data_IF_119601903574
#
_entry.id   IF_119601903574
#
_cell.length_a   1.000
_cell.length_b   1.000
_cell.length_c   1.000
_cell.angle_alpha   90.00
_cell.angle_beta   90.00
_cell.angle_gamma   90.00
#
_symmetry.space_group_name_H-M   'P 1'
#
loop_
_entity.id
_entity.type
_entity.pdbx_description
1 polymer ?
#
# COMPACT_ATOMS: atom_id res chain seq x y z
N UNK A 1 -11.49 -3.89 11.65
CA UNK A 1 -10.82 -2.88 11.38
C UNK A 1 -11.74 -1.67 10.30
N UNK A 2 -11.68 -2.60 8.74
CA UNK A 2 -12.19 -1.28 8.09
C UNK A 2 -13.51 -0.49 8.53
N UNK A 3 -14.70 -1.24 9.12
CA UNK A 3 -15.51 -0.66 10.06
C UNK A 3 -15.03 0.26 10.75
N UNK A 4 -14.36 0.30 11.74
CA UNK A 4 -14.02 0.82 12.70
C UNK A 4 -13.48 2.57 11.90
N UNK A 5 -12.59 2.04 11.23
CA UNK A 5 -12.02 3.06 10.03
C UNK A 5 -12.78 3.95 9.69
N UNK A 6 -13.87 3.53 8.91
CA UNK A 6 -14.82 4.49 8.60
C UNK A 6 -15.76 5.17 9.33
N UNK A 7 -15.51 4.62 10.48
CA UNK A 7 -16.65 5.20 11.58
C UNK A 7 -15.46 6.63 12.49
N UNK A 8 -14.48 6.23 12.36
CA UNK A 8 -13.80 7.22 12.71
C UNK A 8 -13.77 8.40 11.59
N UNK A 9 -13.59 8.01 10.95
CA UNK A 9 -13.51 9.03 9.33
C UNK A 9 -15.42 9.68 9.24
N UNK A 10 -15.58 9.54 10.10
CA UNK A 10 -17.29 10.47 10.33
C UNK A 10 -18.04 10.05 9.28
N UNK A 11 -18.45 9.35 8.39
CA UNK A 11 -19.03 8.97 7.69
C UNK A 11 -18.97 9.85 6.07
N UNK A 12 -17.22 10.59 6.16
CA UNK A 12 -17.18 10.86 4.51
C UNK A 12 -16.64 10.38 3.58
N UNK A 13 -15.86 8.99 4.04
CA UNK A 13 -15.64 7.92 3.09
C UNK A 13 -16.26 6.82 3.31
N UNK A 14 -16.34 5.90 2.38
CA UNK A 14 -17.09 4.93 1.96
C UNK A 14 -16.54 3.91 1.52
N UNK A 15 -16.22 2.47 1.23
CA UNK A 15 -15.79 1.87 0.30
C UNK A 15 -15.92 1.69 -1.16
N UNK A 16 -15.67 2.04 -1.59
CA UNK A 16 -15.93 2.20 -3.52
C UNK A 16 -17.17 0.89 -3.78
N UNK A 17 -17.56 1.20 -4.12
CA UNK A 17 -19.10 -0.16 -4.57
C UNK A 17 -19.76 0.44 -5.69
N UNK A 18 -20.02 -1.09 -6.46
CA UNK A 18 -20.90 -0.55 -7.23
C UNK A 18 -21.95 -2.01 -7.89
N UNK A 19 -23.06 -1.84 -7.76
CA UNK A 19 -24.62 -3.07 -7.53
C UNK A 19 -24.15 -4.09 -6.56
N UNK A 20 -23.83 -3.35 -5.03
CA UNK A 20 -23.43 -4.61 -4.02
C UNK A 20 -22.02 -5.02 -4.21
N UNK A 21 -21.63 -4.93 -4.98
CA UNK A 21 -19.52 -5.46 -4.91
C UNK A 21 -19.17 -3.87 -4.21
N UNK A 22 -18.05 -4.84 -3.65
CA UNK A 22 -17.48 -3.53 -3.37
C UNK A 22 -15.73 -3.89 -3.48
N UNK A 23 -15.06 -2.63 -4.15
CA UNK A 23 -13.84 -2.54 -3.89
C UNK A 23 -12.89 -3.12 -2.95
N UNK A 24 -12.97 -4.27 -2.42
CA UNK A 24 -12.25 -4.73 -1.39
C UNK A 24 -11.89 -6.08 -1.35
N UNK A 25 -10.32 -6.73 -0.96
CA UNK A 25 -9.96 -7.60 -1.19
C UNK A 25 -9.67 -7.97 0.55
N UNK A 26 -10.56 -9.27 1.00
CA UNK A 26 -10.25 -9.31 2.62
C UNK A 26 -9.05 -9.89 2.84
N UNK A 27 -8.46 -10.75 1.90
CA UNK A 27 -7.39 -11.35 2.38
C UNK A 27 -6.90 -12.69 2.99
N UNK A 28 -6.49 -13.48 2.95
CA UNK A 28 -6.84 -14.84 3.79
C UNK A 28 -4.97 -15.10 4.23
N UNK A 29 -4.77 -15.07 5.68
CA UNK A 29 -3.53 -15.62 5.85
C UNK A 29 -3.56 -16.60 6.84
N UNK A 30 -4.50 -17.62 6.55
CA UNK A 30 -4.30 -19.08 7.28
C UNK A 30 -4.45 -20.07 5.97
N UNK A 31 -4.12 -21.11 5.64
CA UNK A 31 -4.08 -22.46 5.50
C UNK A 31 -5.52 -22.78 5.64
N UNK A 32 -5.42 -23.73 4.76
CA UNK A 32 -7.21 -24.50 4.67
C UNK A 32 -7.75 -25.22 6.04
N UNK A 33 -6.40 -25.11 7.07
CA UNK A 33 -6.46 -26.12 8.65
C UNK A 33 -6.66 -24.39 9.17
N UNK A 34 -7.25 -24.07 10.16
CA UNK A 34 -7.38 -23.24 11.31
C UNK A 34 -5.99 -23.61 12.37
N UNK A 35 -5.22 -22.80 12.33
CA UNK A 35 -3.76 -22.73 13.11
C UNK A 35 -4.46 -22.83 14.98
N UNK A 36 -4.45 -24.19 15.40
CA UNK A 36 -4.74 -24.21 16.94
C UNK A 36 -3.39 -23.67 17.75
N UNK A 37 -3.77 -22.35 18.78
CA UNK A 37 -2.80 -22.15 19.83
C UNK A 37 -3.28 -21.91 21.00
N UNK A 38 -2.33 -22.00 21.91
CA UNK A 38 -2.98 -21.88 23.04
C UNK A 38 -2.91 -20.59 23.49
N UNK A 39 -3.99 -20.40 24.42
CA UNK A 39 -4.84 -19.11 24.59
C UNK A 39 -4.47 -18.96 26.10
N UNK A 40 -3.71 -19.12 26.94
CA UNK A 40 -3.25 -19.52 28.46
C UNK A 40 -2.84 -18.21 28.75
N UNK A 41 -3.04 -17.15 29.76
CA UNK A 41 -1.88 -16.35 30.88
C UNK A 41 -0.65 -16.77 30.98
N UNK A 42 0.64 -16.25 30.00
CA UNK A 42 2.12 -16.62 30.63
C UNK A 42 2.73 -16.60 31.80
N UNK A 43 1.75 -16.67 32.73
CA UNK A 43 2.22 -16.53 34.51
C UNK A 43 1.53 -17.62 34.81
N UNK A 44 0.03 -17.37 34.78
CA UNK A 44 -0.70 -18.53 35.39
C UNK A 44 -1.25 -19.81 34.98
N UNK A 45 -1.36 -19.31 33.36
CA UNK A 45 -1.58 -20.85 32.83
C UNK A 45 -2.86 -21.17 32.81
N UNK A 46 -3.90 -20.39 33.04
CA UNK A 46 -4.96 -20.39 33.17
C UNK A 46 -5.71 -19.98 31.55
N UNK A 47 -6.70 -20.51 31.27
CA UNK A 47 -7.36 -20.10 29.94
C UNK A 47 -7.97 -18.90 29.71
N UNK A 48 -7.26 -17.74 29.02
CA UNK A 48 -7.54 -16.24 28.62
C UNK A 48 -9.68 -16.05 28.30
N UNK A 49 -9.97 -17.16 27.86
CA UNK A 49 -10.92 -16.97 26.79
C UNK A 49 -12.22 -17.99 27.47
N UNK A 50 -11.80 -19.02 28.49
CA UNK A 50 -13.07 -19.83 29.09
C UNK A 50 -12.67 -21.51 28.51
N UNK A 51 -11.18 -21.00 27.24
CA UNK A 51 -10.76 -22.33 27.28
C UNK A 51 -9.39 -22.17 26.72
N UNK A 52 -8.41 -23.05 27.02
CA UNK A 52 -6.89 -23.26 26.67
C UNK A 52 -6.53 -22.98 25.29
N UNK A 53 -7.20 -23.71 24.43
CA UNK A 53 -7.13 -22.97 22.58
C UNK A 53 -7.54 -22.49 22.02
N UNK A 54 -7.39 -21.74 20.91
CA UNK A 54 -8.44 -21.02 19.87
C UNK A 54 -7.86 -21.47 18.41
N UNK A 55 -8.50 -21.51 17.40
CA UNK A 55 -8.34 -21.63 16.09
C UNK A 55 -7.90 -19.91 15.96
N UNK A 56 -6.82 -19.53 15.47
CA UNK A 56 -6.42 -17.77 15.35
C UNK A 56 -6.02 -18.01 13.68
N UNK A 57 -6.71 -16.84 13.38
CA UNK A 57 -5.97 -16.24 11.65
C UNK A 57 -5.85 -15.21 11.60
N UNK A 58 -5.67 -14.41 10.80
CA UNK A 58 -5.54 -12.88 10.48
C UNK A 58 -5.95 -12.44 8.93
N UNK A 59 -5.99 -11.17 8.84
CA UNK A 59 -6.55 -10.98 7.31
C UNK A 59 -6.11 -9.67 6.98
N UNK A 60 -4.91 -9.72 5.70
CA UNK A 60 -4.45 -9.18 5.35
C UNK A 60 -4.76 -8.49 4.07
N UNK A 61 -5.78 -7.43 4.17
CA UNK A 61 -6.53 -7.24 2.95
C UNK A 61 -6.41 -5.80 2.58
N UNK A 62 -7.09 -5.14 1.36
CA UNK A 62 -6.85 -4.11 0.23
C UNK A 62 -8.05 -3.88 0.55
N UNK A 63 -8.79 -2.28 0.54
CA UNK A 63 -9.87 -1.70 -0.14
C UNK A 63 -9.59 -0.22 -0.46
N UNK A 64 -10.14 0.45 -1.22
CA UNK A 64 -10.28 1.32 -1.84
C UNK A 64 -11.29 2.50 -1.07
N UNK A 65 -10.99 3.52 -0.52
CA UNK A 65 -11.72 4.30 0.28
C UNK A 65 -12.52 5.45 -0.52
N UNK A 66 -13.14 5.96 -0.88
CA UNK A 66 -13.68 7.52 -2.05
C UNK A 66 -14.53 7.92 -0.77
N UNK A 67 -14.61 9.41 -1.42
CA UNK A 67 -15.69 10.39 -0.69
C UNK A 67 -16.50 10.23 -1.34
N UNK A 68 -17.65 10.08 -0.54
CA UNK A 68 -19.05 9.24 -0.43
C UNK A 68 -20.28 10.21 -1.68
N UNK A 69 -19.74 11.38 -1.86
CA UNK A 69 -20.49 12.29 -2.62
C UNK A 69 -19.91 12.00 -4.32
N UNK A 70 -18.73 11.01 -3.89
CA UNK A 70 -18.30 10.35 -5.41
C UNK A 70 -18.85 9.49 -5.39
N UNK A 71 -19.00 8.44 -5.16
CA UNK A 71 -19.70 7.26 -5.33
C UNK A 71 -20.88 7.20 -6.69
N UNK A 72 -21.56 7.83 -6.67
CA UNK A 72 -22.12 7.78 -7.76
C UNK A 72 -21.81 7.99 -9.28
N UNK A 73 -19.80 8.06 -9.39
CA UNK A 73 -19.16 7.71 -10.37
C UNK A 73 -18.24 6.26 -10.53
N UNK A 74 -18.35 5.70 -9.40
CA UNK A 74 -17.73 4.01 -10.07
C UNK A 74 -18.87 3.37 -10.44
N UNK A 75 -18.17 2.78 -11.59
CA UNK A 75 -18.81 2.39 -12.66
C UNK A 75 -18.85 0.93 -12.47
N UNK A 76 -17.53 0.56 -12.27
CA UNK A 76 -16.98 -0.79 -12.20
C UNK A 76 -16.13 -1.17 -10.77
N UNK A 77 -16.23 -2.41 -10.21
CA UNK A 77 -15.34 -2.63 -8.64
C UNK A 77 -14.73 -4.00 -8.98
N UNK A 78 -13.92 -4.79 -8.40
CA UNK A 78 -13.53 -6.39 -8.48
C UNK A 78 -12.03 -6.09 -7.48
N UNK A 79 -11.69 -7.35 -7.32
CA UNK A 79 -10.76 -7.98 -6.91
C UNK A 79 -9.98 -8.92 -7.26
N UNK A 80 -8.79 -9.92 -6.96
CA UNK A 80 -7.61 -10.34 -7.14
C UNK A 80 -6.99 -10.51 -6.28
N UNK A 81 -6.74 -12.21 -6.23
CA UNK A 81 -5.61 -12.49 -5.62
C UNK A 81 -4.19 -12.70 -6.21
N UNK A 82 -2.78 -12.47 -5.94
CA UNK A 82 -1.64 -13.39 -5.91
C UNK A 82 -1.63 -14.62 -6.05
N UNK A 83 -0.87 -15.07 -7.22
CA UNK A 83 -0.67 -16.30 -7.21
C UNK A 83 0.67 -16.74 -6.21
N UNK A 84 1.25 -15.73 -6.42
CA UNK A 84 2.99 -16.08 -5.27
C UNK A 84 2.37 -15.93 -3.71
N UNK A 85 2.26 -16.80 -3.30
CA UNK A 85 1.51 -17.11 -1.87
C UNK A 85 3.03 -16.82 -1.25
N UNK A 86 2.78 -16.74 0.35
CA UNK A 86 4.27 -16.55 0.96
C UNK A 86 3.81 -17.72 1.95
N UNK A 87 4.63 -18.74 1.88
CA UNK A 87 4.39 -20.16 3.00
C UNK A 87 5.38 -20.70 4.08
N UNK A 88 4.89 -19.88 4.98
CA UNK A 88 5.35 -19.65 6.57
C UNK A 88 4.98 -21.26 6.78
N UNK A 89 4.42 -22.21 7.03
CA UNK A 89 4.56 -23.40 7.21
C UNK A 89 4.03 -24.07 6.44
N UNK A 90 4.45 -24.56 5.19
CA UNK A 90 3.65 -24.83 3.69
C UNK A 90 2.25 -25.90 4.25
N UNK A 91 1.25 -25.80 3.53
CA UNK A 91 0.32 -26.51 3.83
C UNK A 91 -0.84 -26.08 4.76
N UNK A 92 -0.04 -25.61 5.97
CA UNK A 92 -0.49 -25.09 7.20
C UNK A 92 -1.32 -23.65 7.53
N UNK A 93 0.55 -22.97 7.06
CA UNK A 93 -0.38 -21.41 7.20
C UNK A 93 0.85 -20.72 5.96
N UNK A 94 -0.22 -19.87 5.10
CA UNK A 94 0.28 -19.40 4.02
C UNK A 94 -0.58 -18.19 4.19
N UNK A 95 0.11 -17.19 3.59
CA UNK A 95 0.12 -15.64 3.68
C UNK A 95 -0.64 -15.38 2.49
N UNK A 96 -1.78 -15.07 1.91
CA UNK A 96 -2.16 -15.04 0.74
C UNK A 96 -2.36 -13.04 1.11
N UNK A 97 -2.15 -12.55 -0.45
CA UNK A 97 -1.74 -11.26 -0.91
C UNK A 97 -2.85 -10.90 -2.15
N UNK A 98 -2.96 -10.00 -2.75
CA UNK A 98 -4.14 -9.48 -3.46
C UNK A 98 -3.95 -8.19 -3.91
N UNK A 99 -5.13 -7.40 -4.88
CA UNK A 99 -5.22 -6.10 -4.65
C UNK A 99 -7.01 -5.83 -5.12
N UNK A 100 -7.28 -4.95 -4.91
CA UNK A 100 -8.82 -4.61 -5.33
C UNK A 100 -8.87 -3.08 -6.38
N UNK A 101 -10.02 -3.12 -6.80
CA UNK A 101 -9.84 -1.92 -7.95
C UNK A 101 -10.93 -1.56 -8.15
N UNK A 102 -11.33 -0.10 -8.09
CA UNK A 102 -12.71 0.73 -9.37
C UNK A 102 -12.12 1.46 -10.05
N UNK A 103 -13.36 1.57 -11.33
CA UNK A 103 -13.16 2.14 -12.18
C UNK A 103 -14.42 3.48 -12.38
N UNK A 104 -13.51 4.68 -12.31
CA UNK A 104 -14.28 6.17 -11.70
C UNK A 104 -14.29 6.78 -12.66
N UNK A 105 -15.59 6.61 -13.25
CA UNK A 105 -15.83 8.40 -14.20
C UNK A 105 -15.97 9.90 -14.14
N UNK A 106 -14.98 10.50 -14.12
CA UNK A 106 -15.43 11.81 -13.99
C UNK A 106 -15.16 12.72 -14.44
N UNK A 107 -16.28 13.40 -15.54
CA UNK A 107 -15.46 14.77 -16.51
C UNK A 107 -15.07 14.13 -18.22
N UNK A 108 -16.09 12.75 -18.40
CA UNK A 108 -15.71 12.13 -19.37
C UNK A 108 -14.58 11.28 -19.50
N UNK A 109 -13.78 11.41 -18.15
CA UNK A 109 -12.80 10.60 -18.31
C UNK A 109 -12.86 9.26 -17.53
N UNK A 110 -12.79 8.11 -17.78
CA UNK A 110 -12.78 6.96 -17.08
C UNK A 110 -11.01 6.92 -16.20
N UNK A 111 -11.00 6.44 -15.21
CA UNK A 111 -9.74 6.03 -14.33
C UNK A 111 -9.91 4.95 -13.37
N UNK A 112 -9.04 4.14 -13.77
CA UNK A 112 -9.01 2.66 -13.08
C UNK A 112 -8.15 3.17 -11.79
N UNK A 113 -8.47 2.96 -10.42
CA UNK A 113 -7.64 2.76 -9.32
C UNK A 113 -7.50 1.25 -8.64
N UNK A 114 -5.95 1.21 -8.84
CA UNK A 114 -5.83 -0.25 -7.74
C UNK A 114 -5.41 0.16 -6.44
N UNK A 115 -5.83 -0.59 -5.21
CA UNK A 115 -5.19 -0.55 -4.10
C UNK A 115 -4.73 -2.22 -3.80
N UNK A 116 -3.65 -2.18 -3.58
CA UNK A 116 -2.88 -3.47 -2.82
C UNK A 116 -1.88 -3.57 -2.62
N UNK A 117 -1.13 -4.68 -1.39
CA UNK A 117 -0.32 -4.75 -0.54
C UNK A 117 0.45 -5.87 -0.55
N UNK A 118 1.99 -5.89 -1.42
CA UNK A 118 2.50 -6.83 -1.22
C UNK A 118 3.22 -7.58 -0.25
N UNK A 119 3.52 -8.62 -0.49
CA UNK A 119 4.17 -9.37 0.55
C UNK A 119 5.68 -8.69 0.82
N UNK A 120 5.99 -8.47 2.44
CA UNK A 120 6.85 -8.53 2.51
C UNK A 120 7.64 -9.34 3.02
N UNK A 121 7.79 -10.82 2.86
CA UNK A 121 8.11 -12.05 3.72
C UNK A 121 9.13 -12.41 1.93
N UNK A 122 9.99 -13.08 2.35
CA UNK A 122 10.44 -13.89 1.45
C UNK A 122 10.74 -15.63 1.90
N UNK A 123 10.30 -16.61 1.19
CA UNK A 123 10.45 -17.98 1.60
C UNK A 123 12.22 -18.48 1.56
N UNK A 124 11.98 -19.24 2.61
CA UNK A 124 13.78 -19.84 2.15
C UNK A 124 14.37 -20.22 1.36
N UNK A 125 13.95 -19.65 -0.15
CA UNK A 125 14.89 -19.72 -1.21
C UNK A 125 15.49 -18.23 -1.19
N UNK A 126 14.72 -17.49 -0.69
CA UNK A 126 15.15 -15.78 -0.29
C UNK A 126 14.60 -15.19 -1.74
N UNK A 127 13.94 -15.91 -2.05
CA UNK A 127 12.94 -15.07 -3.28
C UNK A 127 11.86 -13.80 -2.74
N UNK A 128 11.74 -12.79 -2.88
CA UNK A 128 11.01 -12.23 -2.64
C UNK A 128 9.25 -12.04 -2.88
N UNK A 129 8.40 -12.49 -2.66
CA UNK A 129 6.98 -12.75 -3.35
C UNK A 129 6.77 -11.15 -3.90
N UNK A 130 7.24 -10.09 -3.38
CA UNK A 130 6.74 -8.81 -4.02
C UNK A 130 7.21 -8.57 -5.38
N UNK A 131 7.98 -9.14 -5.90
CA UNK A 131 8.48 -8.40 -7.07
C UNK A 131 7.64 -9.58 -8.14
N UNK A 132 7.42 -10.99 -7.64
CA UNK A 132 6.34 -11.55 -8.55
C UNK A 132 5.02 -11.32 -8.47
N UNK A 133 4.21 -11.25 -7.57
CA UNK A 133 3.19 -10.61 -7.47
C UNK A 133 3.17 -9.22 -8.12
N UNK A 134 3.99 -8.29 -8.08
CA UNK A 134 4.15 -7.22 -9.06
C UNK A 134 3.97 -7.42 -10.42
N UNK A 135 5.18 -8.35 -10.68
CA UNK A 135 4.82 -9.04 -12.44
C UNK A 135 2.92 -9.22 -12.69
N UNK A 136 2.55 -9.84 -12.06
CA UNK A 136 1.31 -10.61 -11.98
C UNK A 136 0.32 -8.93 -12.33
N UNK A 137 0.53 -8.43 -10.94
CA UNK A 137 -0.36 -6.92 -11.40
C UNK A 137 -0.40 -6.24 -12.89
N UNK A 138 1.20 -6.12 -12.76
CA UNK A 138 1.64 -5.65 -14.25
C UNK A 138 0.59 -5.83 -15.47
N UNK A 139 1.19 -7.68 -15.46
CA UNK A 139 0.32 -8.51 -16.88
C UNK A 139 -1.47 -8.52 -16.92
N UNK A 140 -2.06 -8.13 -15.43
CA UNK A 140 -3.22 -7.89 -15.31
C UNK A 140 -3.75 -6.85 -15.61
N UNK A 141 -3.03 -6.12 -15.92
CA UNK A 141 -3.35 -4.34 -16.07
C UNK A 141 -2.95 -4.08 -17.63
N UNK A 142 -2.04 -4.74 -18.23
CA UNK A 142 -1.52 -4.68 -19.62
C UNK A 142 -2.76 -3.77 -20.74
N UNK A 143 -3.68 -4.88 -20.10
CA UNK A 143 -4.84 -4.60 -21.62
C UNK A 143 -5.54 -3.24 -21.15
N UNK A 144 -5.48 -2.60 -19.91
CA UNK A 144 -6.35 -1.64 -19.42
C UNK A 144 -5.79 -0.17 -20.03
N UNK A 145 -6.86 0.20 -20.79
CA UNK A 145 -6.43 1.36 -21.87
C UNK A 145 -6.33 2.56 -21.67
N UNK A 146 -7.21 2.63 -20.31
CA UNK A 146 -7.73 3.83 -19.31
C UNK A 146 -6.55 4.49 -18.25
N UNK A 147 -6.23 5.71 -18.00
CA UNK A 147 -5.64 5.86 -17.33
C UNK A 147 -5.61 5.44 -15.88
N UNK A 148 -4.44 4.66 -15.40
CA UNK A 148 -4.50 3.91 -13.96
C UNK A 148 -3.42 4.53 -13.20
N UNK A 149 -4.12 4.11 -11.80
CA UNK A 149 -3.30 4.78 -10.77
C UNK A 149 -3.81 3.22 -9.53
N UNK A 150 -2.09 3.30 -9.16
CA UNK A 150 -2.02 2.33 -8.59
C UNK A 150 -1.56 2.22 -7.51
N UNK A 151 -1.58 2.43 -6.24
CA UNK A 151 -1.47 3.11 -4.59
C UNK A 151 -1.34 1.38 -3.57
N UNK A 152 -0.50 1.63 -2.76
CA UNK A 152 0.11 0.31 -2.03
C UNK A 152 1.07 0.69 -1.35
N UNK A 153 1.27 -0.28 -0.32
CA UNK A 153 2.64 -0.57 0.23
C UNK A 153 3.12 -2.22 -0.65
N UNK A 154 3.98 -1.65 -1.16
CA UNK A 154 5.32 -2.43 -2.62
C UNK A 154 5.98 -3.43 -1.23
N UNK A 155 6.32 -3.14 -0.67
CA UNK A 155 7.52 -3.57 0.36
C UNK A 155 8.68 -3.75 -0.49
N UNK A 156 8.96 -2.81 -1.05
CA UNK A 156 10.16 -2.79 -2.11
C UNK A 156 10.55 -1.17 -1.82
N UNK A 157 11.89 -1.25 -1.44
CA UNK A 157 12.64 0.30 -1.53
C UNK A 157 13.18 0.00 -3.37
N UNK A 158 13.18 1.92 -4.10
CA UNK A 158 13.88 1.77 -5.06
C UNK A 158 15.38 0.93 -4.72
N UNK A 159 16.44 1.08 -3.91
CA UNK A 159 17.67 1.08 -3.63
C UNK A 159 17.71 -0.43 -3.35
N UNK A 160 17.07 -1.37 -3.33
CA UNK A 160 17.16 -2.90 -3.30
C UNK A 160 17.00 -3.56 -4.42
N UNK A 161 18.10 -4.94 -4.57
CA UNK A 161 18.42 -5.10 -3.33
C UNK A 161 19.81 -4.51 -3.11
N UNK A 162 19.83 -4.49 -1.49
CA UNK A 162 21.04 -3.30 -0.92
C UNK A 162 22.14 -4.80 -0.84
N UNK A 163 23.61 -3.97 -0.60
CA UNK A 163 24.58 -4.48 0.35
C UNK A 163 24.59 -5.29 1.05
N UNK A 164 25.10 -6.57 1.52
CA UNK A 164 24.57 -7.26 2.67
C UNK A 164 25.07 -6.64 3.84
N UNK A 165 24.24 -7.28 4.72
CA UNK A 165 24.62 -6.49 6.11
C UNK A 165 23.35 -5.13 6.14
N UNK A 166 22.66 -4.31 5.08
CA UNK A 166 22.25 -3.38 5.10
C UNK A 166 20.90 -3.49 4.59
N UNK A 167 20.24 -4.74 4.72
CA UNK A 167 18.98 -4.66 4.68
C UNK A 167 18.43 -5.45 6.15
N UNK A 168 17.10 -4.94 6.17
CA UNK A 168 16.67 -5.95 7.71
C UNK A 168 16.57 -7.25 6.80
N UNK A 169 16.59 -8.41 8.20
CA UNK A 169 16.51 -9.62 7.84
C UNK A 169 14.90 -10.07 8.12
N UNK A 170 14.90 -10.90 6.47
CA UNK A 170 13.64 -11.41 6.61
C UNK A 170 12.57 -10.17 5.87
N UNK A 171 12.94 -8.64 6.09
CA UNK A 171 11.93 -7.94 5.74
C UNK A 171 12.74 -7.20 4.05
N UNK A 172 13.48 -7.49 3.78
CA UNK A 172 14.25 -6.70 2.69
C UNK A 172 15.15 -7.43 1.86
N UNK A 173 15.28 -7.64 0.26
CA UNK A 173 16.30 -8.55 0.04
C UNK A 173 17.86 -7.84 -0.05
N UNK A 174 18.48 -8.95 0.43
CA UNK A 174 20.03 -8.35 0.59
C UNK A 174 20.43 -8.39 -0.98
N UNK A 175 21.77 -8.42 -1.53
CA UNK A 175 22.29 -8.60 -2.55
C UNK A 175 23.15 -10.45 -1.88
N UNK A 176 22.20 -11.16 -2.88
CA UNK A 176 22.84 -12.57 -2.99
C UNK A 176 22.91 -13.10 -4.32
N UNK A 177 23.56 -13.94 -4.47
CA UNK A 177 23.63 -14.66 -5.69
C UNK A 177 22.39 -15.42 -6.68
N UNK A 178 21.10 -15.14 -5.94
CA UNK A 178 19.64 -15.23 -6.37
C UNK A 178 19.53 -13.89 -6.91
N UNK A 179 19.53 -12.61 -6.69
CA UNK A 179 19.25 -11.42 -7.19
C UNK A 179 20.42 -10.75 -7.45
N UNK A 180 21.15 -11.30 -8.45
CA UNK A 180 22.91 -10.66 -8.32
C UNK A 180 22.69 -9.25 -9.39
N UNK A 181 21.70 -9.19 -10.74
CA UNK A 181 21.68 -8.69 -11.69
C UNK A 181 20.74 -7.72 -12.50
N UNK A 182 19.63 -8.19 -12.18
CA UNK A 182 18.43 -7.52 -12.40
C UNK A 182 17.69 -7.63 -11.61
N UNK A 183 17.17 -5.71 -10.79
CA UNK A 183 16.80 -5.83 -9.83
C UNK A 183 15.53 -5.77 -9.98
N UNK A 184 14.58 -6.12 -10.78
CA UNK A 184 13.65 -6.08 -11.19
C UNK A 184 13.09 -7.68 -10.81
N UNK A 185 14.07 -8.97 -10.87
CA UNK A 185 13.27 -9.98 -10.47
C UNK A 185 13.01 -9.76 -8.80
N UNK A 186 13.98 -9.53 -8.08
CA UNK A 186 13.66 -8.64 -6.62
C UNK A 186 13.11 -7.85 -6.35
N UNK A 187 13.07 -6.77 -6.81
CA UNK A 187 11.94 -5.59 -6.51
C UNK A 187 10.91 -4.88 -7.46
N UNK A 188 9.91 -4.99 -6.40
CA UNK A 188 8.35 -4.53 -7.25
C UNK A 188 8.34 -2.86 -7.92
N UNK A 189 9.29 -2.44 -6.90
CA UNK A 189 9.32 -1.07 -7.35
C UNK A 189 9.82 -0.92 -8.70
N UNK A 190 11.50 -1.87 -9.02
CA UNK A 190 11.53 -1.86 -10.27
C UNK A 190 10.78 -2.38 -11.45
N UNK A 191 9.73 -3.56 -11.03
CA UNK A 191 8.70 -3.98 -11.74
C UNK A 191 7.56 -3.19 -12.17
N UNK A 192 7.43 -2.35 -11.02
CA UNK A 192 6.21 -1.44 -11.68
C UNK A 192 7.43 0.12 -12.81
N UNK A 193 8.37 0.08 -12.61
CA UNK A 193 8.81 1.16 -13.37
C UNK A 193 9.43 0.77 -14.63
N UNK A 194 10.24 -0.44 -14.91
CA UNK A 194 10.26 -0.95 -16.27
C UNK A 194 8.85 -1.21 -17.50
N UNK A 195 7.77 -1.51 -16.30
CA UNK A 195 6.01 -1.65 -16.91
C UNK A 195 5.99 -0.03 -17.04
N UNK A 196 7.02 1.05 -17.27
CA UNK A 196 6.65 2.27 -17.86
C UNK A 196 5.27 2.70 -16.36
N UNK A 197 5.19 2.31 -15.37
CA UNK A 197 4.70 3.33 -14.25
C UNK A 197 5.64 4.35 -13.65
N UNK A 198 4.77 5.33 -13.58
CA UNK A 198 5.78 6.22 -12.84
C UNK A 198 5.45 6.48 -11.77
N UNK A 199 6.30 6.94 -10.67
CA UNK A 199 6.12 6.81 -9.20
C UNK A 199 5.19 8.64 -8.73
N UNK A 200 4.71 8.82 -8.41
CA UNK A 200 3.58 10.20 -8.71
C UNK A 200 3.53 10.72 -6.83
N UNK A 201 4.41 9.68 -6.32
CA UNK A 201 5.02 10.38 -5.05
C UNK A 201 6.43 11.09 -5.06
N UNK A 202 6.66 12.15 -4.00
CA UNK A 202 8.20 12.72 -3.89
C UNK A 202 9.24 11.72 -4.19
N UNK A 203 10.47 11.81 -4.74
CA UNK A 203 11.60 11.54 -5.20
C UNK A 203 11.91 10.28 -4.11
N UNK A 204 11.97 9.25 -4.64
CA UNK A 204 11.86 7.85 -3.58
C UNK A 204 13.38 7.37 -2.81
N UNK A 205 14.41 8.33 -3.79
CA UNK A 205 15.88 8.43 -3.34
C UNK A 205 15.70 9.15 -2.42
N UNK A 206 14.76 10.62 -2.24
CA UNK A 206 15.20 11.29 -1.11
C UNK A 206 14.93 10.70 0.47
N UNK A 207 15.85 10.60 1.48
CA UNK A 207 15.88 10.06 2.45
C UNK A 207 14.53 10.84 3.27
N UNK A 208 14.22 12.34 2.81
CA UNK A 208 13.27 12.52 3.58
C UNK A 208 11.88 12.21 3.39
N UNK A 209 11.19 11.23 1.95
CA UNK A 209 10.20 10.90 1.49
C UNK A 209 10.07 9.31 2.25
N UNK A 210 10.92 8.64 3.36
CA UNK A 210 10.61 7.62 3.50
C UNK A 210 9.91 7.55 4.24
N UNK A 211 8.83 6.62 4.01
CA UNK A 211 7.77 5.75 4.85
C UNK A 211 7.57 4.85 5.63
N UNK A 212 8.68 3.93 5.80
CA UNK A 212 8.70 3.12 7.08
C UNK A 212 9.88 2.93 7.78
N UNK A 213 9.86 2.77 8.90
CA UNK A 213 10.59 2.78 10.03
C UNK A 213 10.70 2.32 11.53
N UNK A 214 8.79 2.79 11.72
CA UNK A 214 8.32 2.98 13.02
C UNK A 214 8.63 1.84 13.48
N UNK A 215 8.59 1.41 15.20
CA UNK A 215 8.14 0.38 15.85
C UNK A 215 6.47 -0.09 15.89
N UNK A 216 6.30 -1.21 16.41
CA UNK A 216 4.80 -1.94 15.89
C UNK A 216 3.70 -1.08 17.08
N UNK A 217 4.67 -0.42 18.26
CA UNK A 217 3.76 0.15 19.43
C UNK A 217 3.65 1.65 19.20
N UNK A 218 4.25 2.47 17.91
CA UNK A 218 4.04 3.28 17.57
C UNK A 218 4.23 4.62 18.41
N UNK A 219 5.83 4.28 19.04
CA UNK A 219 6.65 5.08 20.19
C UNK A 219 7.87 5.57 19.14
N UNK A 220 7.85 5.62 18.01
CA UNK A 220 8.91 5.85 17.40
C UNK A 220 9.53 4.50 17.00
N UNK A 221 11.13 5.08 15.89
CA UNK A 221 11.80 4.20 15.70
C UNK A 221 12.66 3.31 16.96
N UNK A 222 12.92 2.02 16.74
CA UNK A 222 14.16 1.65 17.62
C UNK A 222 15.57 2.64 17.55
N UNK A 223 16.33 2.16 18.62
CA UNK A 223 17.53 2.60 18.35
C UNK A 223 18.68 2.26 17.84
N UNK A 224 18.58 0.87 16.91
CA UNK A 224 19.04 0.74 15.40
C UNK A 224 18.75 1.47 14.31
N UNK A 225 17.14 1.08 14.49
CA UNK A 225 16.64 2.03 12.76
C UNK A 225 16.55 3.74 13.01
N UNK A 226 16.97 4.34 14.52
CA UNK A 226 17.26 5.69 14.55
C UNK A 226 18.73 6.24 14.30
N UNK A 227 19.53 5.08 14.57
CA UNK A 227 20.87 5.34 13.70
C UNK A 227 20.96 5.20 12.27
N UNK A 228 20.66 4.15 11.84
CA UNK A 228 20.55 4.17 10.46
C UNK A 228 19.87 5.13 9.64
N UNK A 229 18.76 5.34 10.12
CA UNK A 229 17.64 6.80 8.92
C UNK A 229 18.69 8.47 9.84
N UNK A 230 19.27 8.36 11.04
CA UNK A 230 19.85 9.60 11.43
C UNK A 230 21.28 9.43 9.97
N UNK A 231 21.76 8.38 9.82
CA UNK A 231 23.43 8.05 8.75
C UNK A 231 22.76 8.47 7.49
N UNK A 232 21.70 8.19 6.83
CA UNK A 232 20.85 8.53 6.02
C UNK A 232 20.46 9.33 5.33
N UNK A 233 20.16 10.62 6.79
CA UNK A 233 19.63 11.92 6.44
C UNK A 233 18.20 11.78 7.33
N UNK A 234 17.35 10.74 6.89
CA UNK A 234 15.93 11.05 7.78
C UNK A 234 15.96 11.58 9.50
N UNK A 235 15.37 12.67 9.62
CA UNK A 235 15.10 12.78 11.01
C UNK A 235 13.76 12.24 11.57
N UNK A 236 13.22 11.79 10.89
CA UNK A 236 12.03 11.13 11.63
C UNK A 236 12.14 9.52 12.09
N UNK A 237 13.31 8.99 11.92
CA UNK A 237 13.82 7.52 12.12
C UNK A 237 12.99 6.39 11.28
N UNK A 238 12.53 6.78 9.67
CA UNK A 238 12.05 6.04 8.76
C UNK A 238 13.74 5.79 8.02
N UNK A 239 13.31 4.41 7.46
CA UNK A 239 14.65 3.88 7.18
C UNK A 239 14.16 3.42 5.11
N UNK A 240 13.09 3.46 5.53
CA UNK A 240 12.91 2.61 3.62
C UNK A 240 11.41 3.33 2.85
N UNK A 241 11.20 3.78 1.95
CA UNK A 241 10.58 3.81 1.23
C UNK A 241 10.36 2.90 0.63
N UNK A 242 8.40 2.39 1.17
CA UNK A 242 8.14 0.88 0.52
C UNK A 242 6.60 1.13 0.25
N UNK A 243 6.07 2.78 0.52
CA UNK A 243 4.44 2.96 -0.25
C UNK A 243 4.46 3.72 -1.51
N UNK A 244 3.57 3.52 -2.64
CA UNK A 244 3.66 4.55 -3.66
C UNK A 244 2.32 5.04 -3.66
N UNK A 245 2.34 5.50 -4.75
CA UNK A 245 1.22 5.84 -6.07
C UNK A 245 2.21 6.04 -7.20
N UNK A 246 1.96 4.92 -7.76
CA UNK A 246 2.30 4.54 -9.43
C UNK A 246 1.16 5.30 -10.56
N UNK A 247 1.29 5.51 -11.04
CA UNK A 247 0.41 6.23 -12.60
C UNK A 247 0.74 5.86 -13.64
N UNK A 248 -0.49 5.59 -14.77
CA UNK A 248 -0.04 5.44 -16.20
C UNK A 248 -0.83 5.62 -17.27
N UNK A 249 -0.80 5.88 -18.16
CA UNK A 249 -1.65 6.37 -19.29
C UNK A 249 -2.15 7.50 -19.09
N UNK A 250 -1.42 8.79 -19.54
CA UNK A 250 -1.87 10.08 -19.26
C UNK A 250 -2.23 10.29 -18.07
N UNK A 251 -1.69 10.68 -16.91
CA UNK A 251 -1.88 11.14 -15.49
C UNK A 251 -0.61 12.17 -15.63
N UNK A 252 -1.25 13.34 -15.18
CA UNK A 252 0.19 14.56 -14.44
C UNK A 252 0.53 14.31 -13.14
N UNK A 253 1.37 14.46 -12.30
CA UNK A 253 1.83 14.79 -11.22
C UNK A 253 1.51 16.27 -10.61
N UNK A 254 0.84 16.64 -10.35
CA UNK A 254 1.04 18.21 -9.77
C UNK A 254 1.41 18.79 -8.91
N UNK A 255 1.57 17.65 -7.42
CA UNK A 255 2.33 17.77 -6.56
C UNK A 255 2.20 17.06 -5.67
N UNK A 256 3.15 16.65 -4.65
CA UNK A 256 3.05 15.00 -3.79
C UNK A 256 3.63 15.78 -2.41
N UNK A 257 3.77 14.67 -1.82
CA UNK A 257 3.94 15.04 -0.25
C UNK A 257 3.97 13.76 0.54
N UNK A 258 5.00 13.82 1.56
CA UNK A 258 4.67 12.99 3.10
C UNK A 258 3.92 13.11 3.60
N UNK A 259 3.14 12.01 4.85
CA UNK A 259 2.51 12.87 6.12
C UNK A 259 2.55 11.71 6.86
N UNK A 260 2.35 12.26 7.79
CA UNK A 260 2.31 11.30 9.31
C UNK A 260 3.84 10.79 9.78
N UNK A 261 4.72 10.92 8.81
CA UNK A 261 6.18 10.74 9.58
C UNK A 261 6.72 11.39 10.78
N UNK A 262 5.38 12.63 11.62
CA UNK A 262 5.83 13.40 12.78
C UNK A 262 4.64 12.68 13.90
N UNK A 263 5.12 12.85 14.94
CA UNK A 263 4.38 12.34 16.17
C UNK A 263 3.01 12.86 16.42
N UNK A 264 1.59 12.75 16.65
CA UNK A 264 1.41 11.56 17.09
C UNK A 264 1.58 10.53 15.69
N UNK A 265 2.04 9.59 15.91
CA UNK A 265 1.88 8.42 15.17
C UNK A 265 0.82 7.50 15.01
N UNK A 266 0.13 7.36 13.67
CA UNK A 266 -1.09 6.66 13.51
C UNK A 266 -1.23 5.47 13.10
N UNK A 267 0.07 5.28 12.84
CA UNK A 267 0.39 3.89 11.79
C UNK A 267 2.48 3.98 12.37
N UNK A 268 2.79 2.60 11.77
CA UNK A 268 4.56 2.34 11.46
C UNK A 268 4.88 2.65 10.10
N UNK A 269 3.70 3.18 9.51
CA UNK A 269 4.18 3.74 8.10
C UNK A 269 3.64 5.29 7.86
N UNK A 270 4.61 5.93 7.01
CA UNK A 270 3.80 7.20 6.59
C UNK A 270 3.13 7.30 5.18
N UNK A 271 1.69 7.97 5.41
CA UNK A 271 0.99 8.07 3.92
C UNK A 271 1.82 8.82 2.95
N UNK A 272 1.30 8.14 1.68
CA UNK A 272 2.38 9.30 0.45
C UNK A 272 0.70 9.91 0.03
N UNK A 273 1.13 11.57 -0.47
CA UNK A 273 -0.29 12.02 -1.13
C UNK A 273 -0.20 12.93 -2.45
N UNK A 274 -0.81 12.34 -3.37
CA UNK A 274 -0.42 12.83 -4.66
C UNK A 274 -1.83 14.05 -5.26
N UNK A 275 -1.26 14.71 -6.17
CA UNK A 275 -2.40 15.85 -6.61
C UNK A 275 -1.88 15.05 -8.52
N UNK A 276 -3.32 14.81 -9.00
CA UNK A 276 -2.82 14.30 -10.25
C UNK A 276 -4.19 15.15 -10.87
N UNK A 277 -3.47 15.17 -12.40
CA UNK A 277 -4.49 15.66 -13.61
C UNK A 277 -4.57 14.61 -14.63
N UNK A 278 -5.84 13.93 -14.62
CA UNK A 278 -5.86 13.21 -16.14
C UNK A 278 -6.08 14.03 -17.14
N UNK A 279 -5.38 13.58 -18.04
CA UNK A 279 -5.47 14.25 -19.65
C UNK A 279 -6.99 13.56 -19.99
N UNK A 280 -8.10 14.65 -20.66
CA UNK A 280 -9.04 14.34 -20.98
C UNK A 280 -8.64 13.61 -23.05
N UNK A 281 -8.82 12.15 -22.42
CA UNK A 281 -8.73 11.24 -23.67
C UNK A 281 -9.29 12.03 -25.12
N UNK A 282 -8.52 12.65 -26.00
CA UNK A 282 -8.88 13.22 -27.29
C UNK A 282 -8.40 14.42 -27.48
N UNK A 283 -8.10 15.32 -26.47
CA UNK A 283 -7.51 16.46 -26.88
C UNK A 283 -5.87 16.23 -26.99
N UNK A 284 -5.71 15.99 -28.86
CA UNK A 284 -4.65 16.78 -29.61
C UNK A 284 -4.95 17.87 -29.59
N UNK A 285 -4.10 18.54 -28.14
CA UNK A 285 -4.01 19.69 -28.80
C UNK A 285 -2.97 20.37 -29.63
N UNK A 286 -2.92 20.52 -30.99
CA UNK A 286 -2.66 21.11 -31.85
C UNK A 286 -2.36 22.69 -31.10
N UNK A 287 -0.80 22.29 -30.89
CA UNK A 287 0.07 23.83 -30.94
C UNK A 287 -0.59 24.29 -32.11
N UNK A 288 -1.93 25.36 -31.63
CA UNK A 288 -2.18 26.51 -32.50
C UNK A 288 -2.91 27.55 -32.08
N UNK A 289 -2.03 28.32 -31.15
CA UNK A 289 -1.96 29.98 -31.71
C UNK A 289 -3.18 30.48 -31.09
N UNK A 290 -3.59 30.67 -29.72
CA UNK A 290 -4.08 32.53 -29.77
C UNK A 290 -4.05 32.57 -28.38
N UNK A 291 -3.57 33.59 -27.96
CA UNK A 291 -3.57 34.62 -26.82
C UNK A 291 -5.37 34.97 -26.75
N UNK A 292 -6.02 35.14 -25.51
CA UNK A 292 -7.03 36.16 -25.23
C UNK A 292 -8.48 35.35 -24.90
N UNK A 293 -8.52 34.74 -23.96
CA UNK A 293 -9.42 35.35 -23.07
C UNK A 293 -9.52 33.85 -21.28
N UNK A 294 -9.69 35.12 -20.29
CA UNK A 294 -9.91 34.02 -19.02
C UNK A 294 -10.76 33.58 -18.82
N UNK A 295 -11.28 32.47 -19.01
CA UNK A 295 -12.33 31.78 -18.51
C UNK A 295 -11.63 30.95 -16.88
N UNK A 296 -12.66 31.29 -16.29
CA UNK A 296 -12.49 30.89 -14.43
C UNK A 296 -12.33 29.68 -14.21
N UNK A 297 -10.85 29.18 -13.99
CA UNK A 297 -10.84 28.14 -13.40
C UNK A 297 -11.61 27.41 -12.13
N UNK A 298 -12.55 26.60 -12.53
CA UNK A 298 -13.33 25.84 -11.56
C UNK A 298 -12.62 24.87 -11.28
N UNK A 299 -12.00 25.00 -10.29
CA UNK A 299 -11.03 23.92 -8.85
C UNK A 299 -11.85 22.50 -9.44
N UNK A 300 -10.86 21.74 -9.31
CA UNK A 300 -10.79 20.93 -8.98
C UNK A 300 -10.05 20.75 -7.36
N UNK A 301 -10.59 20.37 -6.43
CA UNK A 301 -10.60 20.15 -5.23
C UNK A 301 -9.91 18.44 -4.94
N UNK A 302 -8.96 18.05 -4.95
CA UNK A 302 -8.32 16.79 -5.24
C UNK A 302 -8.86 15.73 -4.73
N UNK A 303 -9.05 14.84 -5.28
CA UNK A 303 -9.21 13.28 -5.13
C UNK A 303 -7.88 12.87 -4.24
N UNK A 304 -8.13 13.12 -2.80
CA UNK A 304 -6.99 12.71 -1.73
C UNK A 304 -7.48 11.38 -1.61
N UNK A 305 -6.59 10.34 -2.51
CA UNK A 305 -6.29 9.27 -2.34
C UNK A 305 -5.08 9.23 -0.97
N UNK A 306 -5.94 8.68 0.50
CA UNK A 306 -4.93 8.87 1.41
C UNK A 306 -4.74 6.57 1.70
N UNK A 307 -3.64 7.07 1.88
CA UNK A 307 -3.24 5.65 1.80
C UNK A 307 -2.47 5.05 3.10
N UNK A 308 -3.68 4.35 4.23
CA UNK A 308 -3.54 4.48 5.16
C UNK A 308 -2.89 2.80 5.30
N UNK A 309 -1.52 2.90 5.44
CA UNK A 309 -0.59 1.50 5.55
C UNK A 309 -1.46 0.72 6.94
N UNK A 310 -1.61 0.00 7.13
CA UNK A 310 -2.03 -1.18 7.93
C UNK A 310 -1.73 -0.17 9.50
N UNK A 311 -2.68 0.07 10.50
CA UNK A 311 -2.79 0.71 11.95
C UNK A 311 -3.00 -0.47 12.33
N UNK A 312 -1.56 -0.74 13.11
CA UNK A 312 -1.85 -2.59 14.24
C UNK A 312 -2.50 -1.28 15.46
N UNK A 313 -3.57 -2.50 15.61
CA UNK A 313 -4.82 -2.46 17.01
C UNK A 313 -4.10 -2.27 18.10
N UNK A 314 -4.26 -1.00 18.60
CA UNK A 314 -3.86 -0.79 19.83
C UNK A 314 -4.78 0.82 20.60
N UNK A 315 -5.52 1.63 19.94
CA UNK A 315 -6.11 3.12 20.00
C UNK A 315 -7.47 2.87 21.38
N UNK A 316 -7.73 1.14 21.19
CA UNK A 316 -9.41 1.15 22.00
C UNK A 316 -9.24 1.08 23.55
N UNK A 317 -7.61 1.51 23.80
CA UNK A 317 -8.25 1.19 25.84
C UNK A 317 -8.13 2.18 26.37
N UNK A 318 -8.07 3.56 25.74
CA UNK A 318 -7.29 4.66 27.00
C UNK A 318 -8.63 5.29 26.99
N UNK A 319 -10.01 5.35 26.41
CA UNK A 319 -11.07 6.32 26.60
C UNK A 319 -11.99 5.61 27.69
N UNK A 320 -11.90 4.49 28.16
CA UNK A 320 -12.71 4.36 29.12
C UNK A 320 -12.30 4.39 30.57
N UNK A 321 -11.72 5.00 31.02
CA UNK A 321 -11.03 5.26 32.55
C UNK A 321 -11.03 6.81 32.84
N UNK A 322 -12.12 7.41 31.85
CA UNK A 322 -12.00 8.80 33.41
C UNK A 322 -13.58 9.01 33.36
#
# INVERSE_FOLDING_TARGET
FTSELLAALGGTYVIAEKDGEQAFNPGYSIGPIPFLTKVTDAKTFQPLFGQDSAACGFQIGDALLIKKELKQYVNQVGNSEYDAVYKVVPTIMEIYRGYTWADITMQGSNVRFVSTHLESLWDGNKVPKAADQARQLVADLTNTKSPIVVIGDFNSDPRDPRAKGFANPGEQPEASDKCPTEASLCNAYKVMSEANFTDAGPDASDPATFTWGMNALLTGADSARRIAAKEMGNQFGFTDRLDYIFVKNGIDVLTSKIIGQAPPYGSDHAGVVSQLRVSAEGSVVSDALDAHSPLPISFWEGVGVLLLALITWRIVRRIRRR
#
